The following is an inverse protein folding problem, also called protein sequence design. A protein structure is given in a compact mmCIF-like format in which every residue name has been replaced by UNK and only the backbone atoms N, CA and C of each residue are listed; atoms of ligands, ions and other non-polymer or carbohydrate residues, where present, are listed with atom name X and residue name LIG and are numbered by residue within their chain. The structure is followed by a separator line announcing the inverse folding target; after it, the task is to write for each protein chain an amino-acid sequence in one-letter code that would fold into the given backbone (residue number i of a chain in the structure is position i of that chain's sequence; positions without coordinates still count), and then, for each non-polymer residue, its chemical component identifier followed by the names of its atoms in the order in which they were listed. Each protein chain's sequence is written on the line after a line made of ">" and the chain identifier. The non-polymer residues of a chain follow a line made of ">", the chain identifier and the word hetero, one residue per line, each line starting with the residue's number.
data_IF_179736623264
#
_entry.id   IF_179736623264
#
_cell.length_a   1.000
_cell.length_b   1.000
_cell.length_c   1.000
_cell.angle_alpha   90.00
_cell.angle_beta   90.00
_cell.angle_gamma   90.00
#
_symmetry.space_group_name_H-M   'P 1'
#
loop_
_entity.id
_entity.type
_entity.pdbx_description
1 polymer ?
#
# COMPACT_ATOMS: atom_id res chain seq x y z
N UNK A 1 17.31 -1.14 -14.99
CA UNK A 1 18.25 -2.11 -14.80
C UNK A 1 17.41 -3.20 -16.04
N UNK A 2 18.39 -3.99 -16.97
CA UNK A 2 17.68 -4.65 -17.98
C UNK A 2 17.16 -5.65 -18.05
N UNK A 3 15.82 -6.22 -18.13
CA UNK A 3 14.96 -7.55 -18.59
C UNK A 3 15.83 -8.46 -18.00
N UNK A 4 17.16 -8.75 -18.73
CA UNK A 4 18.12 -9.90 -18.63
C UNK A 4 18.95 -9.82 -17.57
N UNK A 5 18.85 -8.89 -17.02
CA UNK A 5 19.77 -9.35 -15.39
C UNK A 5 18.73 -9.11 -14.59
N UNK A 6 17.95 -9.62 -14.64
CA UNK A 6 16.51 -9.83 -13.31
C UNK A 6 16.33 -11.14 -13.58
N UNK A 7 16.25 -11.61 -14.89
CA UNK A 7 15.82 -13.43 -15.14
C UNK A 7 17.22 -14.32 -14.58
N UNK A 8 18.60 -13.62 -14.28
CA UNK A 8 19.44 -14.45 -13.77
C UNK A 8 19.67 -14.33 -12.29
N UNK A 9 18.49 -13.61 -11.25
CA UNK A 9 18.60 -13.40 -10.17
C UNK A 9 17.97 -14.82 -9.95
N UNK A 10 18.17 -15.25 -8.37
CA UNK A 10 17.61 -15.97 -7.51
C UNK A 10 16.40 -15.55 -7.00
N UNK A 11 15.52 -16.66 -6.45
CA UNK A 11 14.07 -15.78 -6.31
C UNK A 11 14.60 -14.68 -4.85
N UNK A 12 15.33 -15.56 -3.89
CA UNK A 12 15.42 -14.60 -2.94
C UNK A 12 16.16 -13.42 -2.90
N UNK A 13 17.18 -13.12 -4.08
CA UNK A 13 17.79 -12.55 -4.41
C UNK A 13 16.93 -11.26 -5.28
N UNK A 14 15.61 -11.43 -5.96
CA UNK A 14 14.68 -10.80 -6.59
C UNK A 14 13.74 -10.29 -5.25
N UNK A 15 13.38 -10.92 -4.19
CA UNK A 15 12.59 -10.38 -3.34
C UNK A 15 13.37 -9.51 -2.52
N UNK A 16 14.52 -9.58 -1.98
CA UNK A 16 15.50 -9.04 -1.08
C UNK A 16 15.92 -7.51 -2.35
N UNK A 17 15.82 -7.61 -3.63
CA UNK A 17 15.86 -6.62 -4.63
C UNK A 17 14.99 -5.26 -4.32
N UNK A 18 13.60 -6.44 -4.42
CA UNK A 18 12.33 -5.49 -4.66
C UNK A 18 12.18 -4.97 -3.05
N UNK A 19 12.13 -5.80 -1.74
CA UNK A 19 12.17 -5.18 -0.57
C UNK A 19 12.96 -3.69 -0.49
N UNK A 20 14.43 -3.96 -0.61
CA UNK A 20 15.11 -2.71 -0.80
C UNK A 20 15.19 -1.77 -1.60
N UNK A 21 14.30 -2.05 -3.12
CA UNK A 21 13.87 -0.65 -3.88
C UNK A 21 12.90 -0.06 -3.16
N UNK A 22 11.77 -0.39 -2.53
CA UNK A 22 10.69 0.02 -1.87
C UNK A 22 10.87 1.23 -0.61
N UNK A 23 11.91 0.02 0.06
CA UNK A 23 12.11 1.16 1.57
C UNK A 23 13.22 2.11 0.91
N UNK A 24 13.78 2.41 -0.55
CA UNK A 24 14.25 3.31 -1.03
C UNK A 24 13.31 4.68 -1.55
N UNK A 25 12.12 4.38 -2.17
CA UNK A 25 11.48 5.07 -2.81
C UNK A 25 10.75 5.52 -1.70
N UNK A 26 10.45 5.00 -0.44
CA UNK A 26 9.65 5.62 0.38
C UNK A 26 10.43 6.63 1.11
N UNK A 27 11.74 6.87 1.44
CA UNK A 27 12.75 7.84 1.35
C UNK A 27 12.04 9.42 0.70
N UNK A 28 11.31 9.20 -0.35
CA UNK A 28 10.70 10.36 -1.16
C UNK A 28 9.24 10.49 -0.85
N UNK A 29 8.54 10.11 0.42
CA UNK A 29 7.63 10.26 0.72
C UNK A 29 7.07 11.44 2.13
N UNK A 30 6.24 11.54 2.19
CA UNK A 30 5.78 12.39 3.41
C UNK A 30 6.34 11.46 4.68
N UNK A 31 6.75 12.42 6.05
CA UNK A 31 7.37 11.60 7.35
C UNK A 31 6.44 10.54 7.34
N UNK A 32 4.85 10.95 7.42
CA UNK A 32 3.86 10.15 8.04
C UNK A 32 3.59 9.13 6.84
N UNK A 33 3.82 9.12 5.84
CA UNK A 33 3.59 8.12 4.79
C UNK A 33 4.45 7.25 5.14
N UNK A 34 5.81 7.66 5.33
CA UNK A 34 6.70 7.03 5.01
C UNK A 34 6.66 5.78 6.07
N UNK A 35 6.39 6.06 7.32
CA UNK A 35 6.61 5.56 8.80
C UNK A 35 5.63 4.65 8.59
N UNK A 36 4.31 4.99 7.78
CA UNK A 36 3.28 3.94 7.97
C UNK A 36 4.10 2.79 6.86
N UNK A 37 4.54 3.38 5.55
CA UNK A 37 4.79 2.60 4.65
C UNK A 37 5.77 1.56 4.90
N UNK A 38 6.85 1.74 5.61
CA UNK A 38 7.73 1.31 5.81
C UNK A 38 7.67 0.07 7.07
N UNK A 39 6.72 0.60 7.41
CA UNK A 39 6.02 -0.52 8.58
C UNK A 39 5.55 -1.72 7.99
N UNK A 40 4.39 -1.40 8.00
CA UNK A 40 3.91 -2.28 6.34
C UNK A 40 4.48 -3.18 5.81
N UNK A 41 5.39 -2.44 4.80
CA UNK A 41 6.02 -3.14 3.90
C UNK A 41 7.31 -4.50 4.91
N UNK A 42 7.48 -4.16 6.13
CA UNK A 42 8.51 -5.01 6.29
C UNK A 42 7.28 -6.28 7.24
N UNK A 43 5.84 -5.59 7.84
CA UNK A 43 5.42 -6.88 8.25
C UNK A 43 4.81 -7.51 7.18
N UNK A 44 4.11 -7.32 6.09
CA UNK A 44 3.97 -8.05 4.45
C UNK A 44 5.05 -8.59 4.07
N UNK A 45 6.12 -8.12 3.87
CA UNK A 45 7.25 -9.24 3.64
C UNK A 45 7.33 -10.50 4.17
N UNK A 46 7.29 -10.17 5.47
CA UNK A 46 7.85 -11.26 7.04
C UNK A 46 6.31 -12.00 6.60
N UNK A 47 5.42 -11.94 6.40
CA UNK A 47 3.97 -12.63 6.62
C UNK A 47 4.31 -13.47 5.24
N UNK A 48 4.83 -13.28 4.44
CA UNK A 48 5.18 -14.03 2.66
C UNK A 48 5.78 -14.67 2.88
N UNK A 49 6.83 -15.07 3.84
CA UNK A 49 8.06 -15.85 3.50
C UNK A 49 7.33 -17.22 3.35
N UNK A 50 6.36 -17.40 3.80
CA UNK A 50 6.24 -18.81 3.94
C UNK A 50 5.14 -19.47 3.07
N UNK A 51 4.86 -18.07 1.97
CA UNK A 51 3.95 -18.63 1.10
C UNK A 51 4.19 -19.20 0.08
N UNK A 52 2.93 -19.92 -0.48
CA UNK A 52 3.02 -21.06 -1.44
C UNK A 52 3.35 -20.62 -2.80
N UNK A 53 4.42 -21.14 -3.56
CA UNK A 53 4.66 -20.42 -4.70
C UNK A 53 3.62 -19.26 -5.80
N UNK A 54 2.33 -19.54 -6.10
CA UNK A 54 1.68 -19.12 -6.79
C UNK A 54 1.24 -17.50 -6.01
N UNK A 55 1.23 -17.80 -4.72
CA UNK A 55 1.47 -16.80 -3.88
C UNK A 55 2.34 -16.12 -3.90
N UNK A 56 3.56 -16.74 -3.94
CA UNK A 56 4.50 -15.60 -3.95
C UNK A 56 4.93 -15.13 -5.23
N UNK A 57 4.97 -15.45 -6.54
CA UNK A 57 4.59 -15.21 -7.84
C UNK A 57 3.78 -13.52 -8.04
N UNK A 58 2.12 -13.82 -6.88
CA UNK A 58 1.44 -12.57 -7.01
C UNK A 58 1.70 -11.60 -7.02
N UNK A 59 2.16 -11.99 -5.34
CA UNK A 59 2.99 -11.01 -4.52
C UNK A 59 3.60 -10.08 -4.95
N UNK A 60 4.76 -10.96 -5.61
CA UNK A 60 6.14 -10.12 -6.22
C UNK A 60 5.43 -9.54 -7.53
N UNK A 61 4.80 -10.00 -7.92
CA UNK A 61 3.68 -8.53 -9.12
C UNK A 61 3.21 -7.30 -8.31
N UNK A 62 2.32 -7.67 -7.95
CA UNK A 62 1.55 -6.61 -7.30
C UNK A 62 2.78 -5.67 -6.68
N UNK A 63 3.68 -6.20 -5.73
CA UNK A 63 4.75 -4.79 -4.96
C UNK A 63 5.82 -4.60 -6.05
N UNK A 64 5.94 -5.46 -7.32
CA UNK A 64 6.70 -4.47 -8.38
C UNK A 64 5.63 -3.51 -8.98
N UNK A 65 4.47 -3.86 -9.18
CA UNK A 65 3.61 -2.97 -9.78
C UNK A 65 3.58 -1.18 -8.49
N UNK A 66 3.67 -1.67 -7.56
CA UNK A 66 3.23 -0.81 -6.42
C UNK A 66 4.66 -0.25 -6.43
N UNK A 67 5.83 -0.56 -6.79
CA UNK A 67 6.85 0.27 -6.70
C UNK A 67 7.42 0.94 -7.98
N UNK A 68 6.64 0.33 -9.05
CA UNK A 68 6.78 0.80 -10.04
C UNK A 68 5.76 2.34 -10.23
N UNK A 69 4.33 2.67 -9.62
CA UNK A 69 3.17 3.31 -9.06
C UNK A 69 4.15 4.44 -8.30
N UNK A 70 4.79 4.23 -7.23
CA UNK A 70 5.62 4.57 -6.88
C UNK A 70 7.13 5.85 -6.94
N UNK A 71 7.30 5.06 -8.21
CA UNK A 71 8.50 5.51 -8.88
C UNK A 71 7.97 6.59 -10.05
N UNK A 72 6.55 6.51 -10.37
CA UNK A 72 5.92 7.67 -11.33
C UNK A 72 5.81 8.55 -10.51
N UNK A 73 5.30 8.31 -9.54
CA UNK A 73 4.75 9.21 -8.80
C UNK A 73 5.78 10.30 -8.00
N UNK A 74 7.25 9.79 -7.70
CA UNK A 74 8.30 10.61 -7.73
C UNK A 74 9.09 11.04 -8.53
N UNK A 75 9.12 12.51 -8.77
CA UNK A 75 9.87 12.83 -9.35
C UNK A 75 11.29 12.71 -9.79
N UNK A 76 11.78 13.31 -10.69
CA UNK A 76 13.07 12.96 -11.21
C UNK A 76 14.27 12.90 -9.19
N UNK A 77 13.93 14.19 -8.60
CA UNK A 77 14.85 14.32 -7.47
C UNK A 77 14.10 13.45 -6.52
N UNK A 78 13.45 12.38 -6.79
CA UNK A 78 13.10 11.82 -5.31
C UNK A 78 11.91 12.06 -4.59
N UNK A 79 11.09 13.91 -5.24
CA UNK A 79 10.16 13.94 -4.22
C UNK A 79 8.86 13.69 -4.81
N UNK A 80 7.81 13.77 -3.94
CA UNK A 80 6.83 13.73 -4.90
C UNK A 80 6.24 14.81 -5.97
N UNK A 81 5.77 14.12 -7.29
CA UNK A 81 5.03 15.52 -8.11
C UNK A 81 3.89 15.45 -8.36
N UNK A 82 3.40 16.07 -7.15
CA UNK A 82 1.95 15.92 -7.53
C UNK A 82 0.72 15.42 -6.13
N UNK A 83 -0.21 15.03 -6.66
CA UNK A 83 -0.58 13.97 -5.92
C UNK A 83 -0.08 12.70 -5.46
N UNK A 84 -0.32 12.08 -3.90
CA UNK A 84 0.06 10.67 -3.61
C UNK A 84 -1.18 9.38 -4.03
N UNK A 85 -1.09 8.60 -4.42
CA UNK A 85 -1.59 7.71 -4.37
C UNK A 85 -2.74 7.95 -6.02
N UNK A 86 -3.43 6.50 -6.19
CA UNK A 86 -3.94 6.23 -7.59
C UNK A 86 -5.68 6.11 -7.01
N UNK A 87 -6.80 6.46 -8.16
CA UNK A 87 -7.83 6.43 -7.45
C UNK A 87 -8.36 4.48 -7.30
N UNK A 88 -9.32 4.32 -6.50
CA UNK A 88 -9.59 2.69 -6.07
C UNK A 88 -10.31 2.34 -7.58
N UNK A 89 -9.53 0.98 -7.81
CA UNK A 89 -10.72 0.37 -9.11
C UNK A 89 -12.08 0.02 -8.33
N UNK A 90 -12.75 0.99 -9.28
CA UNK A 90 -14.43 0.41 -8.47
C UNK A 90 -14.76 -1.46 -8.54
N UNK A 91 -14.02 -1.67 -9.70
CA UNK A 91 -14.55 -3.55 -9.11
C UNK A 91 -13.26 -4.41 -8.24
N UNK A 92 -12.32 -3.08 -7.58
CA UNK A 92 -11.47 -4.06 -6.52
C UNK A 92 -12.38 -3.41 -5.09
N UNK A 93 -13.47 -2.72 -5.37
CA UNK A 93 -14.04 -1.92 -3.94
C UNK A 93 -15.38 -2.83 -3.95
N UNK A 94 -15.68 -3.51 -5.55
CA UNK A 94 -16.66 -4.58 -5.22
C UNK A 94 -16.13 -6.00 -4.51
N UNK A 95 -15.02 -6.15 -4.89
CA UNK A 95 -14.41 -7.54 -4.47
C UNK A 95 -14.26 -7.45 -2.47
N UNK A 96 -14.74 -5.93 -1.68
CA UNK A 96 -14.30 -6.31 -0.45
C UNK A 96 -15.69 -6.81 0.49
N UNK A 97 -15.51 -7.00 1.68
CA UNK A 97 -16.35 -8.10 2.73
C UNK A 97 -16.86 -6.47 3.12
N UNK A 98 -18.12 -6.72 3.33
CA UNK A 98 -18.85 -5.77 3.82
C UNK A 98 -18.37 -4.83 5.00
N UNK A 99 -17.44 -5.57 6.12
CA UNK A 99 -16.83 -4.82 7.66
C UNK A 99 -15.64 -3.86 6.56
N UNK A 100 -14.49 -4.60 5.19
CA UNK A 100 -13.56 -4.12 4.24
C UNK A 100 -14.53 -2.50 3.99
N UNK A 101 -15.79 -2.68 3.28
CA UNK A 101 -16.09 -1.25 3.04
C UNK A 101 -16.78 -0.22 4.01
N UNK A 102 -17.32 -0.93 4.91
CA UNK A 102 -17.31 0.03 6.37
C UNK A 102 -16.32 0.53 6.71
N UNK A 103 -14.96 -0.15 6.91
CA UNK A 103 -13.79 0.53 7.35
C UNK A 103 -13.04 1.59 6.55
N UNK A 104 -13.24 0.87 5.08
CA UNK A 104 -12.81 1.97 4.17
C UNK A 104 -13.85 3.63 3.73
N UNK A 105 -15.10 3.59 4.37
CA UNK A 105 -15.99 4.42 4.58
C UNK A 105 -15.65 5.30 5.83
N UNK A 106 -15.35 4.92 6.90
CA UNK A 106 -14.84 5.93 7.69
C UNK A 106 -13.65 5.94 7.81
N UNK A 107 -12.61 5.63 7.22
CA UNK A 107 -11.50 5.84 6.82
C UNK A 107 -11.79 7.51 5.47
N UNK A 108 -12.63 7.50 4.29
CA UNK A 108 -12.96 8.13 3.83
C UNK A 108 -13.52 9.73 4.93
N UNK A 109 -14.26 9.14 5.75
CA UNK A 109 -15.07 10.50 6.46
C UNK A 109 -13.99 11.03 7.68
N UNK A 110 -13.46 10.47 8.14
CA UNK A 110 -12.22 10.59 8.86
C UNK A 110 -11.07 11.61 8.23
N UNK A 111 -10.85 11.46 7.19
CA UNK A 111 -9.55 12.27 5.93
C UNK A 111 -10.47 13.09 5.59
N UNK A 112 -11.41 13.38 5.52
CA UNK A 112 -12.44 14.60 5.03
C UNK A 112 -12.85 15.18 6.19
N UNK A 113 -12.07 15.01 7.46
CA UNK A 113 -13.07 16.15 8.61
C UNK A 113 -13.99 15.43 8.98
N UNK A 114 -14.95 14.51 8.69
CA UNK A 114 -16.47 14.74 8.82
C UNK A 114 -16.77 13.29 10.14
N UNK A 115 -15.97 12.61 10.82
CA UNK A 115 -15.47 11.62 10.77
C UNK A 115 -16.04 11.63 12.88
N UNK A 116 -16.74 12.68 13.21
CA UNK A 116 -16.86 13.36 14.42
C UNK A 116 -18.68 13.03 15.06
N UNK A 117 -19.26 12.74 13.65
CA UNK A 117 -20.92 12.79 14.13
C UNK A 117 -21.68 12.19 13.86
N UNK A 118 -20.61 10.62 14.06
CA UNK A 118 -21.26 9.26 14.48
C UNK A 118 -21.94 9.87 16.13
N UNK A 119 -23.00 9.95 16.12
CA UNK A 119 -23.76 9.86 17.26
C UNK A 119 -23.62 8.55 17.99
N UNK A 120 -23.11 9.09 19.43
CA UNK A 120 -23.00 8.13 20.14
C UNK A 120 -24.26 7.68 20.16
N UNK A 121 -24.24 6.27 20.35
CA UNK A 121 -25.73 5.38 20.82
C UNK A 121 -26.17 5.95 21.82
N UNK A 122 -25.83 6.69 22.63
CA UNK A 122 -26.45 6.66 24.39
C UNK A 122 -27.40 8.20 23.87
N UNK A 123 -27.55 8.83 22.84
CA UNK A 123 -28.54 10.17 23.06
C UNK A 123 -29.79 10.36 22.35
N UNK A 124 -30.07 8.62 22.06
CA UNK A 124 -31.59 8.18 21.75
C UNK A 124 -32.53 8.06 22.99
N UNK A 125 -31.94 7.76 24.39
CA UNK A 125 -32.70 7.73 25.87
C UNK A 125 -32.88 8.56 26.75
N UNK A 126 -32.74 9.90 26.41
CA UNK A 126 -32.95 10.92 27.41
C UNK A 126 -33.86 12.20 26.80
N UNK A 127 -35.00 11.64 26.07
CA UNK A 127 -36.21 12.59 26.29
C UNK A 127 -37.44 11.81 26.52
#
# INVERSE_FOLDING_TARGET
>A
MSRIVMNQLTHPQRVRLLYKTILRLHRGLPAELRALGDNYVRDEFRRHLTCNPMEAQLFMTEWARYASTITQQLGIRGKPKGELGEQIDPDAVDMLKDDQVVQLYELMLAAKGLGDDTSTVNDIRGK
#
